data_IF_931196776172
#
_entry.id   IF_931196776172
#
_cell.length_a   1.000
_cell.length_b   1.000
_cell.length_c   1.000
_cell.angle_alpha   90.00
_cell.angle_beta   90.00
_cell.angle_gamma   90.00
#
_symmetry.space_group_name_H-M   'P 1'
#
loop_
_entity.id
_entity.type
_entity.pdbx_description
1 polymer ?
#
# COMPACT_ATOMS: atom_id res chain seq x y z
N UNK A 1 -27.05 -4.13 -5.70
CA UNK A 1 -27.10 -5.19 -6.96
C UNK A 1 -27.64 -6.42 -5.76
N UNK A 2 -28.45 -7.54 -6.98
CA UNK A 2 -28.43 -9.04 -6.53
C UNK A 2 -27.43 -9.36 -5.60
N UNK A 3 -26.05 -9.44 -6.58
CA UNK A 3 -25.32 -9.81 -6.01
C UNK A 3 -24.47 -9.70 -4.52
N UNK A 4 -24.55 -8.56 -4.57
CA UNK A 4 -24.27 -7.66 -3.13
C UNK A 4 -25.28 -8.25 -1.99
N UNK A 5 -26.29 -8.14 -2.41
CA UNK A 5 -27.69 -8.64 -1.54
C UNK A 5 -27.55 -10.10 -1.02
N UNK A 6 -27.07 -10.82 -2.03
CA UNK A 6 -27.07 -12.59 -1.53
C UNK A 6 -25.65 -12.71 -0.60
N UNK A 7 -23.99 -11.64 -1.40
CA UNK A 7 -23.61 -11.65 -0.55
C UNK A 7 -23.74 -11.83 0.94
N UNK A 8 -23.92 -10.68 1.47
CA UNK A 8 -24.44 -9.95 2.57
C UNK A 8 -25.49 -10.77 3.28
N UNK A 9 -26.63 -11.52 3.03
CA UNK A 9 -27.75 -12.33 3.46
C UNK A 9 -27.17 -13.45 3.43
N UNK A 10 -26.15 -14.21 2.62
CA UNK A 10 -25.90 -15.80 3.13
C UNK A 10 -24.63 -15.63 3.27
N UNK A 11 -24.40 -14.83 4.17
CA UNK A 11 -22.95 -14.28 4.44
C UNK A 11 -21.20 -14.72 3.85
N UNK A 12 -21.70 -15.08 2.80
CA UNK A 12 -20.52 -15.77 2.02
C UNK A 12 -19.13 -14.92 1.43
N UNK A 13 -18.32 -15.37 2.38
CA UNK A 13 -16.91 -14.81 2.37
C UNK A 13 -15.65 -15.75 2.10
N UNK A 14 -16.27 -17.06 0.63
CA UNK A 14 -14.85 -17.76 0.13
C UNK A 14 -15.10 -17.20 -0.92
N UNK A 15 -13.86 -16.91 -1.80
CA UNK A 15 -13.70 -16.53 -3.33
C UNK A 15 -14.08 -17.02 -4.22
N UNK A 16 -13.95 -18.86 -3.97
CA UNK A 16 -14.79 -20.01 -4.73
C UNK A 16 -16.57 -19.57 -4.86
N UNK A 17 -17.00 -19.60 -3.25
CA UNK A 17 -18.44 -19.45 -3.38
C UNK A 17 -18.77 -17.94 -4.37
N UNK A 18 -17.93 -16.60 -3.95
CA UNK A 18 -18.06 -15.08 -4.62
C UNK A 18 -17.85 -15.92 -6.41
N UNK A 19 -16.84 -16.67 -6.44
CA UNK A 19 -17.29 -16.69 -8.52
C UNK A 19 -18.04 -17.54 -8.77
N UNK A 20 -18.66 -18.96 -8.29
CA UNK A 20 -19.85 -19.35 -8.52
C UNK A 20 -20.98 -18.77 -8.58
N UNK A 21 -21.63 -17.53 -7.71
CA UNK A 21 -22.34 -16.66 -7.57
C UNK A 21 -21.81 -15.44 -8.72
N UNK A 22 -20.86 -15.43 -9.23
CA UNK A 22 -20.87 -14.51 -10.69
C UNK A 22 -21.12 -15.19 -11.98
N UNK A 23 -20.53 -16.54 -11.88
CA UNK A 23 -20.97 -17.35 -13.06
C UNK A 23 -22.71 -17.38 -13.32
N UNK A 24 -23.17 -17.73 -12.13
CA UNK A 24 -24.51 -18.29 -12.22
C UNK A 24 -25.34 -16.72 -12.58
N UNK A 25 -24.94 -15.88 -12.47
CA UNK A 25 -25.18 -13.99 -12.80
C UNK A 25 -24.94 -13.69 -14.21
N UNK A 26 -23.91 -14.71 -14.94
CA UNK A 26 -23.34 -14.39 -16.20
C UNK A 26 -22.21 -13.16 -16.11
N UNK A 27 -21.73 -12.83 -14.76
CA UNK A 27 -20.63 -12.11 -14.48
C UNK A 27 -18.84 -12.97 -14.92
N UNK A 28 -18.59 -12.13 -16.21
CA UNK A 28 -17.57 -12.88 -16.18
C UNK A 28 -16.35 -12.82 -15.13
N UNK A 29 -16.33 -14.03 -14.92
CA UNK A 29 -14.76 -14.39 -13.75
C UNK A 29 -13.54 -14.87 -14.05
N UNK A 30 -12.76 -14.17 -14.00
CA UNK A 30 -11.21 -15.12 -14.48
C UNK A 30 -10.95 -16.12 -13.76
N UNK A 31 -10.78 -17.47 -13.94
CA UNK A 31 -9.87 -18.60 -13.36
C UNK A 31 -8.80 -18.04 -13.22
N UNK A 32 -7.90 -17.70 -12.57
CA UNK A 32 -6.71 -17.88 -12.56
C UNK A 32 -6.82 -19.12 -11.21
N UNK A 33 -6.29 -20.00 -11.77
CA UNK A 33 -6.08 -21.03 -10.74
C UNK A 33 -4.53 -21.23 -10.30
N UNK A 34 -4.16 -21.51 -9.08
CA UNK A 34 -2.45 -21.26 -8.54
C UNK A 34 -1.46 -22.10 -9.98
N UNK A 35 -0.84 -21.58 -10.07
CA UNK A 35 0.28 -21.74 -11.03
C UNK A 35 0.69 -23.29 -10.51
N UNK A 36 1.12 -23.09 -9.28
CA UNK A 36 1.83 -24.23 -8.06
C UNK A 36 1.20 -24.60 -7.74
N UNK A 37 1.50 -25.84 -7.05
CA UNK A 37 1.15 -27.08 -5.89
C UNK A 37 1.52 -26.19 -5.04
N UNK A 38 1.09 -26.83 -3.65
CA UNK A 38 2.47 -26.80 -2.61
C UNK A 38 3.39 -28.09 -2.47
N UNK A 39 3.32 -29.23 -3.23
CA UNK A 39 3.75 -30.35 -3.73
C UNK A 39 5.05 -29.79 -4.62
N UNK A 40 4.69 -28.61 -5.18
CA UNK A 40 5.51 -27.93 -6.33
C UNK A 40 7.09 -27.02 -5.28
N UNK A 41 6.79 -26.94 -4.40
CA UNK A 41 7.50 -26.00 -3.62
C UNK A 41 8.14 -26.86 -2.57
N UNK A 42 9.67 -26.33 -2.38
CA UNK A 42 10.54 -26.50 -1.57
C UNK A 42 9.96 -26.36 -0.33
N UNK A 43 10.24 -27.40 0.60
CA UNK A 43 9.77 -27.20 2.09
C UNK A 43 11.15 -26.82 2.66
N UNK A 44 11.11 -26.77 4.07
CA UNK A 44 12.30 -27.25 4.94
C UNK A 44 11.96 -28.47 5.57
N UNK A 45 12.96 -28.68 6.20
CA UNK A 45 13.02 -30.27 7.16
C UNK A 45 11.98 -30.24 7.76
N UNK A 46 11.10 -29.61 8.71
CA UNK A 46 9.86 -28.91 8.76
C UNK A 46 9.05 -28.99 8.30
N UNK A 47 8.72 -29.05 6.41
CA UNK A 47 7.83 -29.51 6.06
C UNK A 47 6.79 -27.49 5.36
N UNK A 48 7.96 -26.90 5.81
CA UNK A 48 6.89 -25.63 6.10
C UNK A 48 7.70 -25.23 5.04
N UNK A 49 7.41 -24.00 4.07
CA UNK A 49 7.30 -23.38 3.14
C UNK A 49 7.44 -21.35 3.95
N UNK A 50 8.46 -21.05 3.90
CA UNK A 50 8.53 -19.39 4.70
C UNK A 50 8.00 -18.56 3.49
N UNK A 51 7.65 -17.65 4.12
CA UNK A 51 6.03 -16.48 3.56
C UNK A 51 7.00 -15.45 3.89
N UNK A 52 7.14 -14.52 3.08
CA UNK A 52 7.64 -13.27 3.31
C UNK A 52 6.42 -12.09 3.17
N UNK A 53 5.91 -11.64 3.83
CA UNK A 53 4.64 -10.73 3.49
C UNK A 53 4.96 -8.75 3.34
N UNK A 54 4.33 -8.32 2.31
CA UNK A 54 4.63 -7.23 2.05
C UNK A 54 3.12 -6.07 1.35
N UNK A 55 2.87 -5.40 2.39
CA UNK A 55 1.96 -4.78 2.06
C UNK A 55 2.18 -3.56 0.39
N UNK A 56 0.91 -4.09 -0.13
CA UNK A 56 0.68 -3.35 -1.28
C UNK A 56 0.70 -2.63 -2.52
N UNK A 57 0.77 -1.60 -0.90
CA UNK A 57 0.39 -0.32 -1.57
C UNK A 57 1.55 0.78 -0.56
N UNK A 58 2.82 0.19 0.25
CA UNK A 58 3.60 0.80 0.67
C UNK A 58 4.54 0.00 0.21
N UNK A 59 4.71 -1.29 -0.21
CA UNK A 59 5.51 -2.14 0.07
C UNK A 59 6.47 -2.42 1.04
N UNK A 60 5.90 -2.17 2.20
CA UNK A 60 6.94 -2.55 3.46
C UNK A 60 6.44 -3.91 3.63
N UNK A 61 7.98 -4.62 3.95
CA UNK A 61 7.64 -6.07 4.62
C UNK A 61 7.07 -5.86 6.03
N UNK A 62 6.19 -6.71 5.73
CA UNK A 62 5.39 -6.08 7.29
C UNK A 62 5.66 -7.67 8.26
N UNK A 63 5.87 -8.55 7.97
CA UNK A 63 6.38 -10.11 8.71
C UNK A 63 6.98 -11.15 8.07
N UNK A 64 7.73 -12.04 8.36
CA UNK A 64 7.51 -13.56 7.64
C UNK A 64 6.89 -14.39 8.69
N UNK A 65 6.07 -15.15 7.68
CA UNK A 65 5.20 -16.47 8.72
C UNK A 65 5.84 -17.56 7.75
N UNK A 66 4.95 -19.26 8.24
CA UNK A 66 5.01 -19.84 7.54
C UNK A 66 3.53 -20.97 7.11
N UNK A 67 4.20 -21.29 6.01
CA UNK A 67 2.78 -22.18 5.50
C UNK A 67 3.43 -23.71 5.43
N UNK A 68 2.25 -24.43 5.65
CA UNK A 68 2.16 -26.14 5.12
C UNK A 68 1.37 -26.11 4.19
N UNK A 69 0.73 -27.47 3.64
CA UNK A 69 -0.08 -27.73 2.51
C UNK A 69 -1.60 -26.96 3.28
N UNK A 70 -2.20 -27.38 4.20
CA UNK A 70 -3.14 -26.71 4.62
C UNK A 70 -3.51 -25.39 4.51
N UNK A 71 -2.40 -24.50 4.88
CA UNK A 71 -2.17 -23.37 5.26
C UNK A 71 -2.30 -22.71 3.45
N UNK A 72 -1.48 -23.32 2.99
CA UNK A 72 -1.53 -22.88 1.60
C UNK A 72 -2.93 -22.76 0.79
N UNK A 73 -3.34 -23.83 1.00
CA UNK A 73 -5.00 -24.09 0.19
C UNK A 73 -5.81 -23.08 1.05
N UNK A 74 -5.54 -23.40 1.98
CA UNK A 74 -6.68 -22.25 2.83
C UNK A 74 -6.63 -21.01 2.46
N UNK A 75 -5.63 -19.95 2.33
CA UNK A 75 -4.93 -18.69 2.00
C UNK A 75 -5.53 -18.56 0.52
N UNK A 76 -5.21 -19.31 -0.56
CA UNK A 76 -5.85 -19.57 -2.24
C UNK A 76 -7.30 -19.80 -2.05
N UNK A 77 -7.86 -20.60 -1.09
CA UNK A 77 -9.49 -20.56 -1.29
C UNK A 77 -10.34 -19.33 -0.87
N UNK A 78 -9.87 -18.78 0.34
CA UNK A 78 -10.27 -17.55 1.07
C UNK A 78 -10.29 -16.25 0.37
N UNK A 79 -8.42 -16.02 0.53
CA UNK A 79 -7.98 -14.60 -0.19
C UNK A 79 -7.96 -14.21 0.74
N UNK A 80 -7.66 -14.95 2.39
CA UNK A 80 -6.88 -14.22 3.35
C UNK A 80 -6.01 -15.16 4.49
N UNK A 81 -4.59 -14.51 4.07
CA UNK A 81 -3.29 -14.83 5.10
C UNK A 81 -3.78 -15.72 6.16
N UNK A 82 -3.43 -17.33 5.39
CA UNK A 82 -3.61 -18.32 6.88
C UNK A 82 -2.02 -18.69 6.94
N UNK A 83 -1.79 -19.09 7.96
CA UNK A 83 -0.19 -20.03 8.05
C UNK A 83 -0.25 -21.15 9.22
N UNK A 84 0.61 -21.51 9.18
CA UNK A 84 1.05 -22.64 10.51
C UNK A 84 2.04 -21.53 11.23
N UNK A 85 1.37 -22.23 12.70
CA UNK A 85 2.28 -21.98 13.70
C UNK A 85 3.31 -22.91 14.35
N UNK A 86 4.34 -22.61 14.02
CA UNK A 86 5.58 -23.63 14.47
C UNK A 86 5.29 -24.06 15.78
N UNK A 87 5.24 -22.82 16.58
CA UNK A 87 5.09 -23.06 18.32
C UNK A 87 4.20 -23.50 18.54
N UNK A 88 2.79 -23.81 17.92
CA UNK A 88 1.84 -24.04 18.14
C UNK A 88 1.36 -25.02 17.82
N UNK A 89 1.80 -25.51 16.58
CA UNK A 89 1.77 -26.57 15.95
C UNK A 89 0.55 -26.53 15.19
N UNK A 90 -0.12 -25.61 14.81
CA UNK A 90 -1.23 -25.08 14.50
C UNK A 90 -1.93 -24.19 12.97
N UNK A 91 -2.95 -24.62 12.76
CA UNK A 91 -3.27 -23.32 11.76
C UNK A 91 -3.55 -22.07 12.78
N UNK A 92 -3.27 -21.09 11.75
CA UNK A 92 -3.45 -19.49 11.98
C UNK A 92 -3.86 -18.18 11.23
N UNK A 93 -5.21 -18.25 11.25
CA UNK A 93 -5.80 -17.19 10.16
C UNK A 93 -5.19 -15.70 10.77
N UNK A 94 -4.61 -14.90 9.91
CA UNK A 94 -4.28 -13.65 10.10
C UNK A 94 -5.16 -12.67 10.37
N UNK A 95 -5.25 -12.15 11.93
CA UNK A 95 -6.74 -11.39 12.19
C UNK A 95 -7.80 -11.67 12.73
N UNK A 96 -7.99 -13.27 13.07
CA UNK A 96 -9.38 -13.89 13.50
C UNK A 96 -9.48 -13.31 15.06
N UNK A 97 -8.13 -12.84 15.91
CA UNK A 97 -8.87 -12.73 16.89
C UNK A 97 -8.91 -11.03 16.96
N UNK A 98 -7.69 -10.47 16.65
CA UNK A 98 -7.83 -9.28 16.39
C UNK A 98 -8.13 -8.17 15.42
N UNK A 99 -9.13 -8.85 14.58
CA UNK A 99 -9.74 -7.85 13.26
C UNK A 99 -8.59 -7.35 12.39
N UNK A 100 -7.93 -8.05 12.91
CA UNK A 100 -5.85 -7.00 11.78
C UNK A 100 -5.72 -8.40 10.70
N UNK A 101 -6.58 -8.17 9.70
CA UNK A 101 -6.39 -9.48 8.54
C UNK A 101 -5.89 -8.83 7.69
N UNK A 102 -5.11 -10.06 6.61
CA UNK A 102 -4.38 -9.47 5.90
C UNK A 102 -5.03 -10.00 4.38
N UNK A 103 -5.54 -9.70 3.92
CA UNK A 103 -6.07 -9.73 2.24
C UNK A 103 -5.27 -9.94 1.07
N UNK A 104 -5.20 -11.32 0.63
CA UNK A 104 -4.28 -11.50 -0.97
C UNK A 104 -4.22 -10.55 -2.01
N UNK A 105 -3.37 -10.29 -2.45
CA UNK A 105 -3.04 -9.82 -4.25
C UNK A 105 -2.51 -10.44 -4.93
N UNK A 106 -1.34 -10.97 -3.97
CA UNK A 106 -0.53 -11.89 -5.45
C UNK A 106 0.19 -13.16 -3.69
N UNK A 107 0.69 -14.60 -4.53
CA UNK A 107 1.43 -15.32 -3.72
C UNK A 107 2.56 -15.21 -5.34
N UNK A 108 3.35 -15.08 -5.08
CA UNK A 108 4.96 -15.50 -5.71
C UNK A 108 5.85 -16.35 -5.94
N UNK A 109 5.97 -17.66 -5.64
CA UNK A 109 7.49 -17.63 -5.09
C UNK A 109 8.83 -17.67 -5.86
N UNK A 110 9.81 -18.11 -5.19
CA UNK A 110 11.10 -17.38 -5.69
C UNK A 110 11.52 -18.29 -6.83
N UNK A 111 12.96 -18.05 -7.34
CA UNK A 111 13.59 -18.64 -8.48
C UNK A 111 13.36 -19.71 -8.06
N UNK A 112 13.94 -20.74 -6.82
CA UNK A 112 14.27 -21.76 -6.37
C UNK A 112 12.93 -22.36 -5.80
N UNK A 113 12.07 -21.39 -5.64
CA UNK A 113 10.85 -22.31 -4.93
C UNK A 113 10.44 -23.10 -3.57
N UNK A 114 11.37 -22.11 -2.69
CA UNK A 114 11.05 -22.22 -1.40
C UNK A 114 11.09 -21.88 -0.88
N UNK A 115 10.53 -20.35 -1.33
CA UNK A 115 9.93 -19.10 -0.48
C UNK A 115 8.97 -18.46 -1.09
N UNK A 116 7.61 -18.06 -0.57
CA UNK A 116 6.80 -17.43 -0.91
C UNK A 116 6.75 -15.99 -0.58
N UNK A 117 6.63 -14.92 -1.27
CA UNK A 117 6.42 -13.56 -1.67
C UNK A 117 4.73 -13.20 -1.75
N UNK A 118 4.24 -13.03 -0.15
CA UNK A 118 2.70 -12.69 -0.15
C UNK A 118 2.68 -11.17 -0.61
N UNK A 119 2.20 -10.00 -1.29
CA UNK A 119 1.28 -9.05 -1.22
C UNK A 119 0.36 -9.22 -0.51
N UNK A 120 -0.30 -8.28 0.27
CA UNK A 120 -1.46 -8.28 1.08
C UNK A 120 -2.01 -6.77 1.11
N UNK A 121 -3.28 -6.44 1.33
CA UNK A 121 -3.71 -5.17 1.80
C UNK A 121 -3.62 -5.38 3.47
N UNK A 122 -3.00 -5.00 4.23
CA UNK A 122 -2.95 -5.34 5.64
C UNK A 122 -3.98 -4.24 6.59
N UNK A 123 -5.01 -4.77 7.63
CA UNK A 123 -5.70 -3.88 7.94
C UNK A 123 -4.97 -3.88 9.09
N UNK A 124 -4.92 -2.58 10.09
CA UNK A 124 -4.64 -2.21 11.03
C UNK A 124 -3.12 -2.68 11.36
N UNK A 125 -2.66 -2.79 12.60
CA UNK A 125 -0.82 -3.24 12.53
C UNK A 125 -1.13 -5.08 12.36
N UNK A 126 0.34 -5.22 11.51
CA UNK A 126 0.83 -6.32 11.65
C UNK A 126 1.41 -7.32 12.44
N UNK A 127 2.05 -6.46 13.28
CA UNK A 127 2.26 -6.87 14.80
C UNK A 127 1.76 -7.15 15.52
N UNK A 128 1.82 -8.19 16.84
CA UNK A 128 1.09 -8.38 17.80
C UNK A 128 1.22 -7.29 19.11
N UNK A 129 2.56 -6.49 18.61
CA UNK A 129 2.83 -5.28 19.76
C UNK A 129 2.14 -4.31 19.17
N UNK A 130 0.98 -4.19 18.43
CA UNK A 130 0.70 -3.05 17.83
C UNK A 130 1.41 -2.08 16.88
N UNK A 131 2.23 -2.44 15.99
CA UNK A 131 3.63 -1.88 15.18
C UNK A 131 3.19 -2.70 14.01
N UNK A 132 3.02 -1.26 13.10
CA UNK A 132 2.34 -1.62 11.61
C UNK A 132 3.44 -2.36 11.22
N UNK A 133 4.77 -3.21 10.79
CA UNK A 133 5.36 -3.80 10.93
C UNK A 133 6.19 -4.69 12.02
N UNK A 134 6.96 -6.09 11.50
CA UNK A 134 7.27 -6.71 12.48
C UNK A 134 8.60 -6.28 12.36
N UNK A 135 9.33 -5.85 11.59
CA UNK A 135 10.75 -5.14 11.58
C UNK A 135 11.30 -3.74 11.98
N UNK A 136 11.29 -3.62 13.55
CA UNK A 136 11.50 -2.45 13.62
C UNK A 136 12.87 -2.44 14.48
N UNK A 137 13.04 -3.16 14.95
CA UNK A 137 14.33 -3.81 15.53
C UNK A 137 15.79 -3.74 14.67
N UNK A 138 16.12 -2.74 14.54
CA UNK A 138 17.66 -1.84 13.78
C UNK A 138 18.71 -2.83 14.26
N UNK A 139 19.55 -3.50 13.64
CA UNK A 139 20.56 -4.34 14.15
C UNK A 139 21.78 -3.70 13.29
N UNK A 140 22.04 -2.97 12.49
CA UNK A 140 23.02 -1.57 11.72
C UNK A 140 22.37 -1.03 10.97
N UNK A 141 22.53 0.42 10.45
CA UNK A 141 22.21 1.19 9.68
C UNK A 141 23.57 1.47 8.86
N UNK A 142 24.11 1.64 7.85
CA UNK A 142 25.35 1.83 7.53
C UNK A 142 25.07 3.30 6.05
N UNK A 143 23.82 3.09 5.78
CA UNK A 143 23.14 4.50 4.90
C UNK A 143 23.29 5.66 5.67
N UNK A 144 23.58 7.02 4.76
CA UNK A 144 23.24 8.01 5.43
C UNK A 144 22.14 8.29 5.34
N UNK A 145 21.38 9.57 6.24
CA UNK A 145 19.87 9.67 5.61
C UNK A 145 19.61 10.05 4.58
N UNK A 146 20.78 10.25 3.60
CA UNK A 146 20.69 10.55 2.08
C UNK A 146 20.23 9.52 1.43
N UNK A 147 20.77 8.75 1.88
CA UNK A 147 21.06 7.20 0.68
C UNK A 147 19.56 6.51 0.74
N UNK A 148 19.28 6.21 2.21
CA UNK A 148 18.00 5.33 2.39
C UNK A 148 16.76 6.33 2.13
N UNK A 149 16.73 6.99 1.46
CA UNK A 149 15.69 7.65 1.54
C UNK A 149 14.80 7.43 0.02
N UNK A 150 14.25 6.91 0.05
CA UNK A 150 13.24 6.78 -1.14
C UNK A 150 12.58 8.30 -1.90
N UNK A 151 13.05 8.92 -2.92
CA UNK A 151 12.45 10.06 -2.95
C UNK A 151 11.16 10.30 -3.55
N UNK A 152 10.26 9.12 -3.83
CA UNK A 152 8.96 9.15 -3.93
C UNK A 152 8.06 9.47 -2.67
N UNK A 153 8.62 8.77 -2.22
CA UNK A 153 8.15 9.02 -0.15
C UNK A 153 7.86 10.21 0.25
N UNK A 154 8.88 11.51 -0.07
CA UNK A 154 8.56 12.95 -0.36
C UNK A 154 7.24 13.61 -0.48
N UNK A 155 6.94 13.39 -1.05
CA UNK A 155 5.42 13.69 -1.92
C UNK A 155 3.97 12.98 -0.58
N UNK A 156 4.52 11.85 -0.38
CA UNK A 156 3.11 11.78 0.67
C UNK A 156 4.12 12.31 2.06
N UNK A 157 4.86 12.49 2.90
CA UNK A 157 5.71 13.04 3.79
C UNK A 157 5.21 14.65 3.92
N UNK A 158 5.41 15.20 2.79
CA UNK A 158 5.07 16.94 2.54
C UNK A 158 3.54 17.30 2.82
N UNK A 159 3.06 16.22 1.97
CA UNK A 159 1.57 16.26 1.65
C UNK A 159 1.10 15.64 2.82
N UNK A 160 1.27 14.78 3.82
CA UNK A 160 1.05 14.62 4.80
C UNK A 160 1.31 15.71 6.12
N UNK A 161 2.30 16.86 5.76
CA UNK A 161 2.40 17.51 6.75
C UNK A 161 1.66 18.61 6.42
N UNK A 162 0.98 19.23 5.30
CA UNK A 162 -0.17 20.35 4.47
C UNK A 162 -1.05 19.96 5.06
N UNK A 163 -1.72 18.70 5.31
CA UNK A 163 -2.92 18.37 5.83
C UNK A 163 -3.20 18.19 6.75
N UNK A 164 -1.78 17.81 8.18
CA UNK A 164 -1.81 18.37 9.34
C UNK A 164 -1.84 19.77 9.70
N UNK A 165 -1.52 20.79 8.97
CA UNK A 165 -1.43 21.80 9.20
C UNK A 165 -3.08 22.73 9.10
N UNK A 166 -3.66 21.57 8.02
CA UNK A 166 -5.17 22.30 7.61
C UNK A 166 -5.96 22.38 8.68
N UNK A 167 -5.50 20.58 9.43
CA UNK A 167 -6.40 20.35 10.55
C UNK A 167 -6.02 20.94 11.77
N UNK A 168 -4.75 20.82 11.98
CA UNK A 168 -3.92 21.77 13.33
C UNK A 168 -3.08 22.85 13.08
N UNK A 169 -3.95 24.31 13.14
CA UNK A 169 -3.32 25.23 12.49
C UNK A 169 -1.70 25.31 13.58
N UNK A 170 -0.30 26.16 12.81
CA UNK A 170 0.82 26.05 13.63
C UNK A 170 0.52 28.14 13.42
N UNK A 171 1.10 28.86 14.30
CA UNK A 171 1.33 29.87 13.98
C UNK A 171 2.55 29.94 13.56
N UNK A 172 2.96 31.26 12.59
CA UNK A 172 3.81 31.47 11.99
C UNK A 172 3.98 30.45 10.66
N UNK A 173 3.46 29.72 10.42
CA UNK A 173 3.02 28.66 9.03
C UNK A 173 2.73 29.28 7.85
N UNK A 174 3.78 28.99 6.72
CA UNK A 174 3.53 29.82 5.41
C UNK A 174 1.93 29.18 4.88
N UNK A 175 1.94 27.09 5.49
CA UNK A 175 1.02 26.53 5.01
C UNK A 175 -0.16 27.04 5.22
N UNK A 176 -0.14 27.78 6.19
CA UNK A 176 -1.54 27.73 7.02
C UNK A 176 -2.17 29.75 6.63
N UNK A 177 -1.05 30.22 6.52
CA UNK A 177 -1.62 31.59 5.56
C UNK A 177 -1.55 31.45 4.10
N UNK A 178 -1.37 30.31 3.31
CA UNK A 178 -1.95 29.97 2.04
C UNK A 178 -3.47 29.66 2.40
N UNK A 179 -3.82 28.79 3.77
CA UNK A 179 -5.17 28.19 3.77
C UNK A 179 -6.00 29.43 4.14
N UNK A 180 -5.40 30.36 5.11
CA UNK A 180 -5.97 31.70 5.37
C UNK A 180 -6.09 32.38 4.48
N UNK A 181 -5.81 32.92 3.56
CA UNK A 181 -5.74 33.62 2.37
C UNK A 181 -6.87 32.98 1.24
N UNK A 182 -6.93 31.49 1.73
CA UNK A 182 -8.15 31.25 0.15
C UNK A 182 -7.70 30.75 -0.79
N UNK A 183 -8.44 30.03 -1.15
CA UNK A 183 -8.36 29.17 -2.91
C UNK A 183 -7.31 30.56 -3.94
N UNK A 184 -8.22 31.33 -3.65
CA UNK A 184 -7.26 32.46 -4.81
C UNK A 184 -5.89 32.70 -4.83
N UNK A 185 -5.49 33.08 -3.45
CA UNK A 185 -4.51 33.08 -2.87
C UNK A 185 -3.55 32.14 -3.25
N UNK A 186 -4.00 30.72 -3.26
CA UNK A 186 -3.45 29.21 -3.57
C UNK A 186 -3.17 29.49 -5.02
N UNK A 187 -4.17 29.78 -5.91
CA UNK A 187 -4.24 29.50 -7.21
C UNK A 187 -3.13 30.51 -7.45
N UNK A 188 -2.94 31.70 -7.34
CA UNK A 188 -1.78 32.74 -7.54
C UNK A 188 -0.90 31.81 -7.47
N UNK A 189 -0.41 31.62 -6.52
CA UNK A 189 0.73 30.92 -6.67
C UNK A 189 1.44 29.69 -7.11
N UNK A 190 -0.08 28.87 -7.45
CA UNK A 190 0.33 28.05 -8.63
C UNK A 190 1.02 28.33 -10.22
N UNK A 191 -0.02 29.63 -10.29
CA UNK A 191 0.22 30.12 -11.63
C UNK A 191 1.45 30.76 -11.37
N UNK A 192 1.69 31.33 -10.37
CA UNK A 192 3.33 32.12 -10.28
C UNK A 192 4.31 30.97 -10.38
N UNK A 193 4.23 30.34 -10.35
CA UNK A 193 5.48 29.30 -10.03
C UNK A 193 4.97 28.24 -11.22
N UNK A 194 4.02 27.93 -12.01
CA UNK A 194 4.12 27.78 -12.89
C UNK A 194 4.88 28.07 -14.04
N UNK A 195 4.65 29.80 -13.75
CA UNK A 195 5.42 30.34 -15.42
C UNK A 195 6.69 30.73 -14.67
N UNK A 196 7.50 30.37 -13.53
CA UNK A 196 8.70 30.48 -13.32
C UNK A 196 9.19 29.24 -13.61
N UNK A 197 8.82 28.13 -13.42
CA UNK A 197 9.35 27.20 -14.38
C UNK A 197 9.57 27.38 -15.51
N UNK A 198 8.88 27.98 -16.48
CA UNK A 198 8.80 28.42 -18.19
C UNK A 198 9.96 29.32 -18.14
N UNK A 199 10.29 29.95 -17.36
CA UNK A 199 11.30 31.25 -17.41
C UNK A 199 12.33 30.53 -16.85
N UNK A 200 12.64 29.87 -15.66
CA UNK A 200 14.23 29.43 -15.75
C UNK A 200 14.40 27.98 -16.69
N UNK A 201 13.40 27.38 -17.39
CA UNK A 201 13.55 26.52 -18.57
C UNK A 201 14.00 27.23 -19.58
N UNK A 202 14.44 28.25 -19.67
CA UNK A 202 14.82 29.37 -20.39
C UNK A 202 16.62 29.21 -20.47
N UNK A 203 17.35 28.75 -18.58
CA UNK A 203 18.45 29.09 -18.22
C UNK A 203 19.05 28.37 -18.36
N UNK A 204 20.38 28.44 -18.82
CA UNK A 204 21.01 27.22 -19.05
C UNK A 204 21.71 26.81 -17.61
N UNK A 205 21.04 26.84 -16.49
CA UNK A 205 21.71 26.70 -15.22
C UNK A 205 20.24 25.62 -14.26
N UNK A 206 20.66 24.29 -14.38
CA UNK A 206 19.56 23.80 -14.10
C UNK A 206 18.96 23.23 -12.76
N UNK A 207 19.61 24.49 -11.93
CA UNK A 207 19.20 24.36 -10.68
C UNK A 207 18.06 25.07 -10.46
N UNK A 208 18.11 26.31 -11.42
CA UNK A 208 17.13 26.95 -10.90
C UNK A 208 15.45 26.51 -11.28
N UNK A 209 15.33 25.94 -12.61
CA UNK A 209 14.22 24.77 -12.67
C UNK A 209 13.57 23.82 -11.88
N UNK A 210 15.15 23.64 -11.42
CA UNK A 210 14.91 22.09 -10.28
C UNK A 210 13.70 23.16 -8.66
N UNK A 211 14.39 24.27 -8.47
CA UNK A 211 13.70 24.96 -7.13
C UNK A 211 12.69 25.57 -7.94
N UNK A 212 11.77 25.90 -8.76
CA UNK A 212 10.78 26.45 -9.65
C UNK A 212 9.75 24.97 -9.23
N UNK A 213 10.31 23.73 -9.89
CA UNK A 213 9.37 22.73 -9.99
C UNK A 213 9.24 22.41 -8.40
N UNK A 214 10.17 22.42 -7.76
CA UNK A 214 10.21 22.07 -6.44
C UNK A 214 8.43 22.67 -5.41
N UNK A 215 8.94 24.50 -5.69
CA UNK A 215 7.60 25.19 -5.30
C UNK A 215 6.13 24.95 -6.01
N UNK A 216 6.44 24.86 -7.37
CA UNK A 216 5.03 24.41 -8.18
C UNK A 216 4.67 23.11 -7.54
N UNK A 217 4.92 21.98 -7.16
CA UNK A 217 4.68 21.05 -6.44
C UNK A 217 4.04 20.64 -4.88
N UNK A 218 4.95 21.70 -4.48
CA UNK A 218 3.77 22.00 -3.05
C UNK A 218 3.03 22.86 -3.28
N UNK A 219 3.03 24.11 -3.66
CA UNK A 219 1.60 24.67 -4.04
C UNK A 219 0.67 23.72 -4.79
N UNK A 220 0.72 22.84 -6.09
CA UNK A 220 0.15 21.97 -6.05
C UNK A 220 -0.65 20.95 -4.95
N UNK A 221 0.48 20.68 -4.31
CA UNK A 221 -0.03 19.74 -2.82
C UNK A 221 -1.08 20.75 -2.39
N UNK A 222 -0.70 21.85 -1.55
CA UNK A 222 -1.71 22.65 -0.71
C UNK A 222 -3.34 23.04 -1.60
N UNK A 223 -3.27 23.00 -2.95
CA UNK A 223 -4.48 23.12 -3.54
C UNK A 223 -5.00 21.42 -3.22
N UNK A 224 -4.49 20.52 -3.59
CA UNK A 224 -4.89 19.61 -3.26
C UNK A 224 -5.76 19.01 -2.44
N UNK A 225 -4.58 19.51 -1.01
CA UNK A 225 -4.95 19.55 0.31
C UNK A 225 -6.62 20.43 0.46
N UNK A 226 -6.86 21.86 -0.10
CA UNK A 226 -7.64 22.50 -0.10
C UNK A 226 -9.07 22.04 -0.89
N UNK A 227 -9.40 21.26 -2.25
CA UNK A 227 -9.82 20.66 -2.67
C UNK A 227 -9.99 18.92 -2.58
N UNK A 228 -9.81 18.38 -1.38
CA UNK A 228 -9.87 16.69 -0.81
C UNK A 228 -9.28 16.43 -2.11
N UNK A 229 -8.70 16.36 -3.27
CA UNK A 229 -7.92 15.27 -3.72
C UNK A 229 -6.58 15.20 -3.32
N UNK A 230 -6.47 13.52 -3.75
CA UNK A 230 -5.45 12.48 -2.98
C UNK A 230 -4.34 12.49 -4.32
N UNK A 231 -3.19 12.18 -3.32
CA UNK A 231 -2.46 11.33 -4.74
C UNK A 231 -2.77 10.30 -5.39
N UNK A 232 -3.76 9.51 -4.43
CA UNK A 232 -4.22 8.03 -5.36
C UNK A 232 -5.18 7.96 -6.51
N UNK A 233 -5.90 9.62 -5.90
CA UNK A 233 -7.20 9.72 -7.41
C UNK A 233 -5.93 10.40 -8.21
N UNK A 234 -4.93 11.25 -8.39
CA UNK A 234 -4.42 12.05 -9.22
C UNK A 234 -3.62 10.84 -9.98
N UNK A 235 -2.30 9.78 -9.45
CA UNK A 235 -1.28 8.91 -10.16
C UNK A 235 -2.43 7.78 -10.57
N UNK A 236 -3.79 7.90 -10.06
CA UNK A 236 -5.01 6.92 -10.50
C UNK A 236 -5.27 7.33 -12.34
N UNK A 237 -5.43 8.91 -12.75
CA UNK A 237 -5.84 9.38 -13.62
C UNK A 237 -4.18 9.71 -14.65
N UNK A 238 -3.06 9.79 -13.67
CA UNK A 238 -2.58 9.44 -14.66
C UNK A 238 -2.18 8.32 -15.34
N UNK A 239 -2.10 7.30 -14.61
CA UNK A 239 -2.32 5.88 -15.19
C UNK A 239 -2.87 5.30 -16.25
N UNK A 240 -4.02 6.00 -16.38
CA UNK A 240 -4.99 5.66 -16.96
C UNK A 240 -5.24 6.08 -18.45
N UNK A 241 -4.01 7.08 -18.84
CA UNK A 241 -3.46 7.92 -19.68
C UNK A 241 -2.68 7.37 -20.70
#
# INVERSE_FOLDING_TARGET
>A
SRISGKLVNENITEISAIKALCRENKIPVEDRGAAYAFSDLKKGPDGLVPVVVQDVKTDAVLMVAYMNEEAYNQTLRTGRMTYYSRSRSELWLKGETSGHYQYVHSLTADCDLDTILAKVTQVGAACHTGSYSCFFNEIQNRSSKQEAHNPMKVFEEVFSVIEDRKEHPKEGSYTNYLFDKGIDKILKKVGEEATEIVIAAKNPNPNEIKYEIADFLYHMMVLMAEKGVTWEEVTTELANR
#
